data_IF_787845808265
#
_entry.id   IF_787845808265
#
_cell.length_a   1.000
_cell.length_b   1.000
_cell.length_c   1.000
_cell.angle_alpha   90.00
_cell.angle_beta   90.00
_cell.angle_gamma   90.00
#
_symmetry.space_group_name_H-M   'P 1'
#
loop_
_entity.id
_entity.type
_entity.pdbx_description
1 polymer ?
#
# COMPACT_ATOMS: atom_id res chain seq x y z
N UNK A 1 -3.75 25.46 -14.33
CA UNK A 1 -2.33 24.59 -14.06
C UNK A 1 -1.86 24.45 -12.75
N UNK A 2 -1.59 24.90 -11.81
CA UNK A 2 -0.82 25.09 -10.84
C UNK A 2 0.94 24.53 -11.45
N UNK A 3 2.01 24.81 -11.49
CA UNK A 3 3.02 23.80 -11.93
C UNK A 3 3.62 24.02 -10.87
N UNK A 4 3.00 23.47 -9.63
CA UNK A 4 3.96 23.45 -8.36
C UNK A 4 5.55 22.44 -8.59
N UNK A 5 6.81 22.46 -8.44
CA UNK A 5 7.36 21.79 -8.64
C UNK A 5 7.67 20.17 -7.70
N UNK A 6 7.45 19.27 -8.10
CA UNK A 6 7.12 18.23 -6.72
C UNK A 6 8.64 18.40 -6.17
N UNK A 7 8.79 18.20 -4.59
CA UNK A 7 9.65 17.33 -4.16
C UNK A 7 10.06 16.18 -4.61
N UNK A 8 11.29 15.64 -4.23
CA UNK A 8 12.01 14.32 -4.53
C UNK A 8 11.14 13.36 -4.12
N UNK A 9 10.87 13.72 -3.17
CA UNK A 9 9.68 11.99 -1.97
C UNK A 9 8.24 12.32 -3.06
N UNK A 10 7.98 12.98 -3.56
CA UNK A 10 6.74 13.29 -4.09
C UNK A 10 6.63 12.62 -5.30
N UNK A 11 8.04 12.64 -6.39
CA UNK A 11 8.16 12.53 -7.65
C UNK A 11 8.30 10.85 -7.60
N UNK A 12 9.10 10.57 -6.64
CA UNK A 12 9.41 9.26 -6.64
C UNK A 12 7.56 8.52 -6.30
N UNK A 13 7.17 8.95 -5.18
CA UNK A 13 5.76 8.66 -5.34
C UNK A 13 4.71 8.70 -6.25
N UNK A 14 4.72 9.64 -7.00
CA UNK A 14 3.81 9.91 -8.39
C UNK A 14 3.60 8.71 -9.62
N UNK A 15 5.62 8.57 -9.90
CA UNK A 15 5.35 7.19 -10.65
C UNK A 15 4.61 6.11 -9.75
N UNK A 16 4.87 5.58 -8.92
CA UNK A 16 4.02 4.49 -9.03
C UNK A 16 2.64 4.82 -8.94
N UNK A 17 2.73 5.81 -8.44
CA UNK A 17 0.74 6.02 -7.78
C UNK A 17 0.56 6.36 -9.39
N UNK A 18 0.98 6.96 -10.69
CA UNK A 18 0.26 6.78 -11.41
C UNK A 18 -0.57 5.91 -12.17
N UNK A 19 -0.31 4.65 -12.13
CA UNK A 19 -1.08 3.68 -12.42
C UNK A 19 -2.20 3.47 -11.68
N UNK A 20 -2.75 3.88 -10.49
CA UNK A 20 -4.04 3.85 -9.82
C UNK A 20 -5.12 5.13 -10.18
N UNK A 21 -6.39 5.47 -10.28
CA UNK A 21 -7.21 6.32 -10.35
C UNK A 21 -7.52 6.58 -8.82
N UNK A 22 -7.16 7.59 -8.14
CA UNK A 22 -7.33 8.11 -7.34
C UNK A 22 -7.26 9.37 -6.59
N UNK A 23 -8.26 9.98 -5.41
CA UNK A 23 -8.02 11.52 -5.59
C UNK A 23 -7.66 11.46 -3.42
N UNK A 24 -6.45 12.42 -3.44
CA UNK A 24 -5.85 12.42 -2.27
C UNK A 24 -6.70 13.70 -1.83
N UNK A 25 -7.28 13.11 -0.58
CA UNK A 25 -7.78 13.90 0.50
C UNK A 25 -7.47 14.22 1.76
N UNK A 26 -7.34 15.19 2.48
CA UNK A 26 -6.64 15.91 3.71
C UNK A 26 -7.92 14.82 4.56
N UNK A 27 -7.03 13.82 5.73
CA UNK A 27 -7.98 13.46 6.70
C UNK A 27 -7.28 14.47 8.21
N UNK A 28 -8.11 15.08 8.69
CA UNK A 28 -8.19 15.22 10.16
C UNK A 28 -7.97 13.90 10.88
N UNK A 29 -6.75 13.73 12.10
CA UNK A 29 -6.52 12.84 13.06
C UNK A 29 -7.93 12.42 13.27
N UNK A 30 -8.78 13.15 14.02
CA UNK A 30 -10.39 12.31 14.80
C UNK A 30 -10.82 11.07 13.45
N UNK A 31 -10.44 11.60 11.73
CA UNK A 31 -10.90 10.72 10.83
C UNK A 31 -10.30 9.43 10.46
N UNK A 32 -9.10 9.52 10.87
CA UNK A 32 -8.14 8.95 10.25
C UNK A 32 -7.62 8.22 11.69
N UNK A 33 -8.68 7.44 12.39
CA UNK A 33 -8.44 6.58 13.85
C UNK A 33 -8.77 5.25 13.29
N UNK A 34 -8.97 4.64 12.40
CA UNK A 34 -8.26 2.83 12.29
C UNK A 34 -6.91 3.47 11.53
N UNK A 35 -6.43 3.95 10.60
CA UNK A 35 -4.94 3.74 9.99
C UNK A 35 -4.19 4.55 11.34
N UNK A 36 -4.45 5.16 12.33
CA UNK A 36 -4.05 6.04 13.16
C UNK A 36 -3.91 4.90 14.27
N UNK A 37 -4.82 4.32 14.48
CA UNK A 37 -4.29 3.23 15.17
C UNK A 37 -3.54 1.96 14.82
N UNK A 38 -3.23 1.60 13.46
CA UNK A 38 -2.89 0.77 13.14
C UNK A 38 -1.60 1.31 12.84
N UNK A 39 -1.06 2.00 12.59
CA UNK A 39 0.36 2.52 12.83
C UNK A 39 1.12 2.55 14.15
N UNK A 40 0.61 2.58 15.00
CA UNK A 40 1.09 2.92 16.13
C UNK A 40 0.91 1.55 17.02
N UNK A 41 0.90 -0.08 15.92
CA UNK A 41 0.50 -1.23 16.52
C UNK A 41 2.05 -1.38 17.09
N UNK A 42 1.93 -1.54 18.37
CA UNK A 42 3.22 -2.03 19.08
C UNK A 42 3.66 -3.74 18.54
N UNK A 43 2.75 -4.47 18.30
CA UNK A 43 2.80 -5.62 18.28
C UNK A 43 3.19 -5.74 16.59
N UNK A 44 3.52 -4.94 15.97
CA UNK A 44 3.63 -4.83 14.49
C UNK A 44 5.30 -4.59 14.44
N UNK A 45 5.59 -3.53 15.14
CA UNK A 45 7.02 -3.04 14.80
C UNK A 45 8.25 -3.78 16.01
N UNK A 46 9.08 -3.78 15.34
CA UNK A 46 10.12 -4.91 15.84
C UNK A 46 10.82 -3.96 17.10
N UNK A 47 11.38 -4.70 18.49
CA UNK A 47 11.95 -3.88 19.39
C UNK A 47 13.19 -3.91 18.67
N UNK A 48 14.20 -2.69 19.29
CA UNK A 48 15.22 -1.63 19.21
C UNK A 48 16.23 -2.93 18.81
N UNK A 49 16.69 -3.29 17.09
CA UNK A 49 17.91 -3.80 17.29
C UNK A 49 17.36 -5.28 16.17
N UNK A 50 16.17 -6.00 16.00
CA UNK A 50 15.29 -6.66 15.34
C UNK A 50 14.57 -6.16 14.58
N UNK A 51 14.51 -7.32 13.15
CA UNK A 51 13.99 -7.12 12.01
C UNK A 51 12.66 -7.16 12.50
N UNK A 52 11.62 -6.47 11.33
CA UNK A 52 10.29 -6.53 11.57
C UNK A 52 9.52 -8.32 11.05
N UNK A 53 10.61 -8.61 10.09
CA UNK A 53 10.50 -10.38 9.91
C UNK A 53 10.31 -11.28 11.24
N UNK A 54 11.65 -10.86 12.02
CA UNK A 54 12.14 -11.54 12.43
C UNK A 54 10.90 -11.63 14.08
N UNK A 55 10.52 -10.49 14.41
CA UNK A 55 9.66 -10.20 15.54
C UNK A 55 7.98 -10.81 15.52
N UNK A 56 7.57 -10.85 13.98
CA UNK A 56 6.39 -11.63 13.32
C UNK A 56 5.88 -11.67 12.39
N UNK A 57 6.41 -13.25 12.56
CA UNK A 57 6.01 -13.92 10.70
C UNK A 57 5.25 -13.78 9.88
N UNK A 58 4.17 -13.63 10.89
CA UNK A 58 2.55 -13.78 10.52
C UNK A 58 2.65 -11.88 9.93
N UNK A 59 3.37 -10.75 10.50
CA UNK A 59 3.28 -10.05 9.35
C UNK A 59 3.41 -10.03 8.14
N UNK A 60 3.90 -11.20 7.35
CA UNK A 60 4.18 -11.14 5.93
C UNK A 60 3.46 -12.62 5.54
N UNK A 61 2.60 -12.72 6.03
CA UNK A 61 1.53 -13.92 5.48
C UNK A 61 0.74 -12.69 4.21
N UNK A 62 0.90 -13.59 2.98
CA UNK A 62 -0.02 -12.99 2.09
C UNK A 62 -1.13 -13.75 2.09
N UNK A 63 -2.36 -12.56 2.42
CA UNK A 63 -3.73 -12.93 2.15
C UNK A 63 -4.32 -13.80 1.74
N UNK A 64 -3.27 -13.98 0.44
CA UNK A 64 -3.94 -14.79 -0.83
C UNK A 64 -2.78 -15.85 -0.76
N UNK A 65 -3.40 -17.43 0.00
CA UNK A 65 -2.96 -18.57 0.13
C UNK A 65 -2.12 -18.90 -1.28
N UNK A 66 -1.12 -19.00 -2.14
CA UNK A 66 -0.41 -19.34 -3.20
C UNK A 66 -1.50 -20.72 -3.56
N UNK A 67 -2.13 -21.37 -2.97
CA UNK A 67 -3.14 -22.72 -3.60
C UNK A 67 -4.48 -22.34 -3.78
N UNK A 68 -4.60 -20.66 -3.22
CA UNK A 68 -6.17 -20.58 -3.63
C UNK A 68 -5.76 -19.44 -4.84
N UNK A 69 -4.69 -19.01 -5.49
CA UNK A 69 -4.52 -17.87 -6.68
C UNK A 69 -4.66 -19.05 -7.93
N UNK A 70 -5.83 -18.94 -8.20
CA UNK A 70 -6.36 -19.32 -9.49
C UNK A 70 -5.74 -18.30 -10.45
N UNK A 71 -5.06 -18.71 -11.52
CA UNK A 71 -4.07 -17.76 -12.42
C UNK A 71 -5.00 -17.58 -13.55
N UNK A 72 -6.27 -17.23 -13.74
CA UNK A 72 -6.76 -17.30 -13.93
C UNK A 72 -8.53 -16.82 -14.21
N UNK A 73 -8.73 -15.33 -13.17
CA UNK A 73 -9.78 -14.92 -13.09
C UNK A 73 -9.90 -13.56 -12.90
N UNK A 74 -8.54 -12.74 -12.66
CA UNK A 74 -8.52 -11.68 -12.36
C UNK A 74 -7.81 -10.73 -13.48
N UNK A 75 -7.30 -11.08 -15.16
CA UNK A 75 -6.48 -10.50 -15.73
C UNK A 75 -6.48 -10.89 -17.20
N UNK A 76 -7.87 -11.23 -17.76
CA UNK A 76 -8.32 -10.73 -19.04
C UNK A 76 -8.96 -9.93 -19.25
N UNK A 77 -8.46 -8.86 -19.32
CA UNK A 77 -9.18 -7.58 -20.04
C UNK A 77 -8.72 -7.72 -22.11
N UNK A 78 -9.75 -8.46 -22.35
CA UNK A 78 -9.43 -8.79 -23.70
C UNK A 78 -9.43 -7.46 -24.79
N UNK A 79 -8.30 -7.40 -24.54
CA UNK A 79 -8.13 -5.51 -25.96
C UNK A 79 -8.74 -5.76 -27.19
N UNK A 80 -10.04 -5.75 -27.51
CA UNK A 80 -10.07 -6.04 -28.91
C UNK A 80 -9.68 -5.00 -29.83
N UNK A 81 -8.81 -5.31 -30.39
CA UNK A 81 -8.31 -4.23 -31.36
C UNK A 81 -9.08 -3.74 -32.55
N UNK A 82 -9.33 -2.23 -32.71
CA UNK A 82 -10.23 -1.75 -33.76
C UNK A 82 -8.66 -1.24 -35.14
#
# INVERSE_FOLDING_TARGET
MSSKVLTRRQALWAESLSEFHFSITYLPRRLATLPDSLSRRDDVYPESGEDFISNKPINFQQLIKQDEAQPSKYFAVKVDSF
#
